data_IF_947147852590
#
_entry.id   IF_947147852590
#
_cell.length_a   1.000
_cell.length_b   1.000
_cell.length_c   1.000
_cell.angle_alpha   90.00
_cell.angle_beta   90.00
_cell.angle_gamma   90.00
#
_symmetry.space_group_name_H-M   'P 1'
#
loop_
_entity.id
_entity.type
_entity.pdbx_description
1 polymer ?
#
# COMPACT_ATOMS: atom_id res chain seq x y z
N UNK A 1 -12.53 10.53 47.79
CA UNK A 1 -12.08 11.79 46.64
C UNK A 1 -12.86 11.54 45.31
N UNK A 2 -14.60 11.67 45.47
CA UNK A 2 -15.47 11.36 44.28
C UNK A 2 -15.60 12.72 43.50
N UNK A 3 -15.05 12.57 42.02
CA UNK A 3 -15.20 13.29 41.56
C UNK A 3 -16.03 12.31 40.42
N UNK A 4 -16.91 13.21 39.94
CA UNK A 4 -18.41 12.92 38.81
C UNK A 4 -17.72 14.06 37.73
N UNK A 5 -17.86 13.75 36.80
CA UNK A 5 -17.90 14.40 35.70
C UNK A 5 -18.90 14.27 34.77
N UNK A 6 -20.41 15.59 34.41
CA UNK A 6 -21.22 15.41 33.76
C UNK A 6 -21.36 15.89 32.08
N UNK A 7 -21.43 14.92 31.03
CA UNK A 7 -21.19 15.51 30.36
C UNK A 7 -22.53 16.14 29.58
N UNK A 8 -22.21 17.06 29.06
CA UNK A 8 -23.36 17.95 28.23
C UNK A 8 -23.43 17.14 26.73
N UNK A 9 -24.45 16.71 26.69
CA UNK A 9 -24.27 16.57 24.92
C UNK A 9 -25.39 17.88 24.17
N UNK A 10 -25.07 18.23 23.36
CA UNK A 10 -25.60 19.71 22.40
C UNK A 10 -25.90 18.76 21.30
N UNK A 11 -27.67 18.33 20.85
CA UNK A 11 -27.67 18.26 19.99
C UNK A 11 -28.58 19.03 19.14
N UNK A 12 -28.12 19.67 18.18
CA UNK A 12 -28.66 20.80 17.24
C UNK A 12 -29.68 20.36 16.17
N UNK A 13 -30.95 20.28 17.04
CA UNK A 13 -32.21 20.14 16.16
C UNK A 13 -32.94 21.18 15.44
N UNK A 14 -32.92 21.40 13.90
CA UNK A 14 -32.91 21.91 13.25
C UNK A 14 -34.79 21.73 12.56
N UNK A 15 -35.68 22.94 13.30
CA UNK A 15 -36.70 22.87 12.89
C UNK A 15 -37.06 23.22 11.83
N UNK A 16 -37.42 22.74 10.55
CA UNK A 16 -37.95 23.37 9.25
C UNK A 16 -39.62 24.34 9.49
N UNK A 17 -39.80 24.92 9.43
CA UNK A 17 -41.13 25.79 9.46
C UNK A 17 -41.65 25.99 7.88
N UNK A 18 -42.59 25.14 7.75
CA UNK A 18 -43.40 25.89 6.24
C UNK A 18 -43.86 26.70 6.44
N UNK A 19 -44.33 28.24 5.86
CA UNK A 19 -45.70 28.54 5.37
C UNK A 19 -45.42 29.53 4.55
N UNK A 20 -46.48 29.60 3.44
CA UNK A 20 -46.47 29.78 2.34
C UNK A 20 -46.62 31.27 1.70
N UNK A 21 -46.61 31.65 0.09
CA UNK A 21 -46.88 33.02 0.28
C UNK A 21 -46.24 33.39 -1.16
N UNK A 22 -46.29 33.47 -2.60
CA UNK A 22 -46.10 33.83 -3.97
C UNK A 22 -45.88 35.03 -3.65
N UNK A 23 -44.82 35.49 -4.78
CA UNK A 23 -44.94 37.03 -5.68
C UNK A 23 -43.31 36.53 -6.13
N UNK A 24 -43.38 37.07 -7.62
CA UNK A 24 -42.09 37.14 -8.35
C UNK A 24 -41.59 38.63 -8.47
N UNK A 25 -40.37 38.47 -8.36
CA UNK A 25 -39.66 39.82 -8.73
C UNK A 25 -38.92 39.35 -9.41
N UNK A 26 -38.67 39.93 -11.05
CA UNK A 26 -37.45 39.90 -11.91
C UNK A 26 -36.11 40.71 -11.64
N UNK A 27 -34.97 40.01 -11.68
CA UNK A 27 -34.00 41.52 -10.94
C UNK A 27 -32.77 40.52 -11.81
N UNK A 28 -32.58 41.36 -12.99
CA UNK A 28 -31.31 41.11 -13.45
C UNK A 28 -29.54 41.47 -12.68
N UNK A 29 -29.49 41.03 -12.17
CA UNK A 29 -27.48 41.22 -11.91
C UNK A 29 -26.66 40.77 -12.55
N UNK A 30 -25.79 41.87 -13.06
CA UNK A 30 -24.50 41.38 -13.71
C UNK A 30 -23.57 41.04 -12.33
N UNK A 31 -23.01 40.26 -12.62
CA UNK A 31 -21.41 40.54 -11.54
C UNK A 31 -21.67 39.91 -9.89
N UNK A 32 -20.85 38.98 -9.54
CA UNK A 32 -20.37 38.45 -7.68
C UNK A 32 -20.25 37.03 -8.04
N UNK A 33 -19.27 36.67 -7.60
CA UNK A 33 -18.63 35.60 -7.01
C UNK A 33 -19.68 34.47 -6.81
N UNK A 34 -19.61 33.00 -7.53
CA UNK A 34 -20.11 32.21 -7.62
C UNK A 34 -19.80 31.45 -6.49
N UNK A 35 -20.69 30.93 -5.49
CA UNK A 35 -20.04 30.29 -4.24
C UNK A 35 -20.08 28.38 -5.09
N UNK A 36 -18.93 28.08 -5.12
CA UNK A 36 -18.51 26.78 -5.68
C UNK A 36 -19.46 25.67 -4.92
N UNK A 37 -20.40 25.96 -5.33
CA UNK A 37 -20.83 23.98 -5.19
C UNK A 37 -19.68 22.99 -4.91
N UNK A 38 -19.73 22.42 -3.93
CA UNK A 38 -18.85 21.31 -3.53
C UNK A 38 -19.31 20.19 -5.28
N UNK A 39 -19.22 20.20 -5.59
CA UNK A 39 -19.44 18.56 -6.47
C UNK A 39 -18.76 17.85 -5.62
N UNK A 40 -19.89 16.99 -4.65
CA UNK A 40 -18.91 15.93 -4.21
C UNK A 40 -18.64 15.17 -5.86
N UNK A 41 -17.31 14.72 -6.13
CA UNK A 41 -16.89 13.92 -7.25
C UNK A 41 -17.88 12.62 -7.36
N UNK A 42 -18.69 12.67 -8.37
CA UNK A 42 -18.88 11.52 -8.36
C UNK A 42 -18.08 10.57 -8.89
N UNK A 43 -17.59 9.26 -8.07
CA UNK A 43 -16.98 8.46 -8.40
C UNK A 43 -17.52 7.39 -9.39
N UNK A 44 -17.09 7.27 -10.23
CA UNK A 44 -17.59 6.34 -11.51
C UNK A 44 -16.72 5.40 -11.56
N UNK A 45 -16.95 4.13 -10.39
CA UNK A 45 -16.13 3.24 -10.35
C UNK A 45 -15.97 2.85 -12.04
N UNK A 46 -14.62 2.44 -11.96
CA UNK A 46 -13.96 2.01 -13.63
C UNK A 46 -15.05 0.72 -13.84
N UNK A 47 -15.17 -0.04 -15.08
CA UNK A 47 -16.46 -0.95 -15.02
C UNK A 47 -15.41 -2.43 -15.21
N UNK A 48 -13.91 -2.10 -14.43
CA UNK A 48 -13.10 -3.52 -14.20
C UNK A 48 -12.29 -3.60 -13.23
N UNK A 49 -12.75 -3.06 -12.31
CA UNK A 49 -12.28 -2.55 -11.10
C UNK A 49 -12.18 -3.44 -9.94
N UNK A 50 -10.79 -4.66 -9.36
CA UNK A 50 -10.57 -5.08 -8.61
C UNK A 50 -10.59 -4.56 -7.13
N UNK A 51 -11.25 -5.54 -5.93
CA UNK A 51 -11.30 -5.34 -5.08
C UNK A 51 -10.18 -6.26 -4.07
N UNK A 52 -9.18 -5.96 -3.70
CA UNK A 52 -8.44 -6.51 -2.65
C UNK A 52 -8.92 -6.26 -1.30
N UNK A 53 -9.84 -6.97 -0.43
CA UNK A 53 -9.60 -6.92 0.92
C UNK A 53 -8.73 -7.39 2.24
N UNK A 54 -8.39 -6.44 2.75
CA UNK A 54 -7.10 -6.85 3.66
C UNK A 54 -7.76 -6.44 5.13
N UNK A 55 -7.55 -7.71 6.02
CA UNK A 55 -8.16 -7.60 7.37
C UNK A 55 -6.67 -7.33 8.10
N UNK A 56 -6.70 -5.99 8.59
CA UNK A 56 -5.72 -5.56 9.39
C UNK A 56 -6.30 -5.72 11.06
N UNK A 57 -4.83 -6.16 11.56
CA UNK A 57 -4.91 -7.02 13.00
C UNK A 57 -3.73 -6.42 14.44
N UNK A 58 -4.75 -5.53 14.88
CA UNK A 58 -3.62 -4.87 16.07
C UNK A 58 -3.13 -6.35 16.90
N UNK A 59 -1.74 -6.19 16.98
CA UNK A 59 -1.19 -7.17 17.95
C UNK A 59 -1.01 -6.32 19.67
N UNK A 60 -1.25 -6.69 20.15
CA UNK A 60 -1.03 -6.76 21.68
C UNK A 60 -0.33 -7.56 22.80
N UNK A 61 -0.48 -6.89 24.07
CA UNK A 61 0.17 -7.98 25.08
C UNK A 61 -1.54 -8.24 25.35
N UNK A 62 -0.68 -10.06 26.22
CA UNK A 62 -1.67 -10.65 26.82
C UNK A 62 -3.05 -9.74 27.31
N UNK A 63 -2.93 -8.91 27.83
CA UNK A 63 -3.27 -7.87 28.45
C UNK A 63 -4.57 -6.71 27.89
N UNK A 64 -3.67 -7.13 26.69
CA UNK A 64 -4.30 -5.70 25.46
C UNK A 64 -3.90 -4.46 25.94
N UNK A 65 -3.33 -3.97 26.69
CA UNK A 65 -2.95 -2.80 27.38
C UNK A 65 -1.41 -2.00 26.54
N UNK A 66 -0.45 -2.96 26.23
CA UNK A 66 0.50 -2.97 25.26
C UNK A 66 0.42 -3.19 23.79
N UNK A 67 0.07 -2.52 22.97
CA UNK A 67 0.50 -2.81 21.66
C UNK A 67 0.91 -2.11 20.37
N UNK A 68 0.98 -3.38 19.22
CA UNK A 68 1.77 -2.34 17.87
C UNK A 68 0.93 -1.02 17.66
N UNK A 69 1.73 -0.14 17.13
CA UNK A 69 1.07 0.74 16.36
C UNK A 69 0.10 0.26 14.88
N UNK A 70 -0.53 1.26 14.23
CA UNK A 70 -1.19 0.64 13.53
C UNK A 70 -0.69 1.61 12.16
N UNK A 71 -0.76 1.36 11.13
CA UNK A 71 -0.71 2.64 10.37
C UNK A 71 -0.70 2.00 9.06
N UNK A 72 -2.12 2.19 8.15
CA UNK A 72 -2.60 1.10 7.26
C UNK A 72 -1.67 2.15 5.42
N UNK A 73 -1.46 3.31 5.49
CA UNK A 73 -0.67 4.13 4.30
C UNK A 73 -1.82 3.70 3.42
N UNK A 74 -2.89 3.70 3.77
CA UNK A 74 -4.63 3.00 2.69
C UNK A 74 -3.79 4.11 1.27
N UNK A 75 -3.89 4.86 1.06
CA UNK A 75 -3.64 6.29 -0.42
C UNK A 75 -2.48 5.57 -0.57
N UNK A 76 -1.51 4.91 0.12
CA UNK A 76 -0.19 5.16 -1.02
C UNK A 76 -0.34 3.23 -1.57
N UNK A 77 -1.19 2.38 -0.44
CA UNK A 77 -1.58 1.03 -1.35
C UNK A 77 -2.40 1.42 -2.52
N UNK A 78 -3.43 1.67 -2.46
CA UNK A 78 -4.12 2.16 -3.50
C UNK A 78 -3.39 2.84 -4.70
N UNK A 79 -3.02 3.89 -4.39
CA UNK A 79 -2.14 4.34 -5.78
C UNK A 79 -1.04 3.30 -6.47
N UNK A 80 -0.28 2.83 -5.22
CA UNK A 80 0.31 1.26 -6.13
C UNK A 80 -0.30 0.57 -6.84
N UNK A 81 -1.52 0.24 -6.36
CA UNK A 81 -2.20 -1.05 -6.67
C UNK A 81 -3.00 -0.45 -7.99
N UNK A 82 -3.38 0.96 -8.01
CA UNK A 82 -4.35 1.61 -8.76
C UNK A 82 -3.20 1.01 -10.10
N UNK A 83 -2.18 0.79 -10.45
CA UNK A 83 -1.87 0.53 -11.43
C UNK A 83 -2.13 -0.64 -12.35
N UNK A 84 -2.67 -1.73 -11.51
CA UNK A 84 -3.05 -2.40 -11.97
C UNK A 84 -4.63 -2.47 -12.02
N UNK A 85 -5.08 -1.67 -11.90
CA UNK A 85 -6.86 -1.20 -11.32
C UNK A 85 -7.21 -2.05 -10.18
N UNK A 86 -6.72 -2.24 -9.07
CA UNK A 86 -6.77 -2.94 -8.06
C UNK A 86 -6.99 -1.83 -6.73
N UNK A 87 -8.27 -1.98 -6.29
CA UNK A 87 -8.27 -1.08 -4.99
C UNK A 87 -7.98 -1.71 -3.76
N UNK A 88 -7.56 -1.10 -3.16
CA UNK A 88 -7.28 -1.67 -1.64
C UNK A 88 -8.48 -1.41 -0.08
N UNK A 89 -9.14 -2.24 0.00
CA UNK A 89 -10.08 -2.29 0.71
C UNK A 89 -9.47 -3.00 1.93
N UNK A 90 -9.61 -1.99 3.09
CA UNK A 90 -8.95 -1.77 4.36
C UNK A 90 -10.45 -2.57 5.54
N UNK A 91 -10.35 -3.72 5.93
CA UNK A 91 -11.56 -4.14 6.52
C UNK A 91 -11.51 -3.23 7.75
N UNK A 92 -12.21 -3.15 8.80
CA UNK A 92 -12.41 -2.96 10.47
C UNK A 92 -11.34 -3.86 11.44
N UNK A 93 -10.72 -2.71 11.73
CA UNK A 93 -9.48 -3.72 12.37
C UNK A 93 -9.64 -4.25 13.85
N UNK A 94 -9.49 -5.67 13.43
CA UNK A 94 -9.42 -6.54 14.72
C UNK A 94 -8.36 -6.29 15.55
N UNK A 95 -8.17 -6.83 17.04
CA UNK A 95 -7.64 -7.01 17.97
C UNK A 95 -7.19 -8.53 17.94
N UNK A 96 -5.79 -9.06 18.70
CA UNK A 96 -4.68 -10.20 18.92
C UNK A 96 -4.10 -9.94 20.45
N UNK A 97 -4.82 -10.54 21.58
CA UNK A 97 -3.89 -10.00 22.73
C UNK A 97 -3.14 -11.38 23.27
N UNK A 98 -1.63 -11.59 22.62
CA UNK A 98 -1.03 -12.59 22.85
C UNK A 98 0.15 -12.07 22.67
N UNK A 99 0.83 -12.08 23.90
CA UNK A 99 2.13 -10.75 23.50
C UNK A 99 3.60 -12.55 23.04
N UNK A 100 2.88 -13.40 22.80
CA UNK A 100 3.99 -14.37 21.86
C UNK A 100 3.93 -13.84 20.32
N UNK A 101 3.15 -13.36 19.54
CA UNK A 101 2.49 -12.33 18.48
C UNK A 101 3.56 -10.99 18.56
N UNK A 102 3.47 -10.18 19.66
CA UNK A 102 4.01 -8.98 19.69
C UNK A 102 5.28 -8.52 19.13
N UNK A 103 6.12 -9.59 19.29
CA UNK A 103 7.20 -9.67 19.13
C UNK A 103 7.59 -11.21 18.42
N UNK A 104 7.56 -11.22 17.12
CA UNK A 104 7.79 -12.61 16.55
C UNK A 104 8.51 -12.89 15.39
N UNK A 105 8.77 -14.11 15.09
CA UNK A 105 9.46 -14.56 13.85
C UNK A 105 9.44 -15.49 13.30
N UNK A 106 9.54 -15.83 12.29
CA UNK A 106 9.19 -16.53 10.92
C UNK A 106 8.22 -17.92 11.48
N UNK A 107 8.46 -18.67 12.65
CA UNK A 107 8.14 -20.38 12.85
C UNK A 107 6.81 -19.57 13.36
N UNK A 108 6.74 -18.47 13.98
CA UNK A 108 5.15 -17.61 14.75
C UNK A 108 4.87 -17.29 13.22
N UNK A 109 5.13 -16.46 12.94
CA UNK A 109 4.30 -15.71 11.30
C UNK A 109 3.96 -17.31 11.17
N UNK A 110 4.45 -18.21 10.66
CA UNK A 110 3.53 -19.76 10.18
C UNK A 110 2.15 -20.17 10.88
N UNK A 111 2.92 -19.86 12.33
CA UNK A 111 1.38 -20.13 13.28
C UNK A 111 0.67 -19.11 12.82
N UNK A 112 0.73 -17.87 12.79
CA UNK A 112 -0.26 -16.95 12.71
C UNK A 112 -1.04 -17.07 11.30
N UNK A 113 -0.69 -17.55 10.21
CA UNK A 113 -0.93 -17.91 8.80
C UNK A 113 -1.99 -19.07 8.95
N UNK A 114 -1.60 -20.20 9.76
CA UNK A 114 -2.40 -21.68 9.14
C UNK A 114 -2.22 -22.24 10.42
N UNK A 115 -2.21 -21.81 11.60
CA UNK A 115 -2.69 -22.73 13.03
C UNK A 115 -3.88 -22.24 13.07
N UNK A 116 -4.84 -23.51 14.03
CA UNK A 116 -5.75 -23.13 14.30
C UNK A 116 -6.91 -23.22 13.60
N UNK A 117 -8.49 -22.85 13.99
CA UNK A 117 -9.53 -22.50 12.93
C UNK A 117 -9.68 -21.22 12.12
N UNK A 118 -10.53 -21.16 11.30
CA UNK A 118 -10.82 -19.89 10.56
C UNK A 118 -11.16 -18.95 11.72
N UNK A 119 -10.88 -17.42 11.87
CA UNK A 119 -10.81 -16.91 12.24
C UNK A 119 -10.05 -16.33 14.03
N UNK A 120 -9.19 -17.93 14.21
CA UNK A 120 -7.99 -17.67 15.13
C UNK A 120 -6.87 -16.66 14.43
N UNK A 121 -6.44 -16.41 15.90
CA UNK A 121 -5.17 -15.00 15.64
C UNK A 121 -6.00 -13.44 15.06
N UNK A 122 -7.14 -13.27 15.00
CA UNK A 122 -7.60 -12.19 14.95
C UNK A 122 -8.07 -12.30 13.12
N UNK A 123 -7.66 -13.43 12.21
CA UNK A 123 -7.87 -13.42 11.67
C UNK A 123 -9.17 -13.29 10.62
N UNK A 124 -9.90 -12.90 9.27
CA UNK A 124 -10.98 -13.10 8.73
C UNK A 124 -11.84 -14.24 9.04
N UNK A 125 -12.65 -14.89 8.97
CA UNK A 125 -13.24 -16.04 8.96
C UNK A 125 -13.21 -16.83 7.87
N UNK A 126 -13.14 -15.97 6.86
CA UNK A 126 -13.17 -16.35 5.47
C UNK A 126 -11.96 -16.39 4.68
N UNK A 127 -10.94 -16.07 5.33
CA UNK A 127 -9.46 -16.45 4.82
C UNK A 127 -9.32 -17.42 4.71
N UNK A 128 -8.70 -17.99 3.40
CA UNK A 128 -7.89 -19.01 2.97
C UNK A 128 -6.19 -19.21 2.78
N UNK A 129 -6.19 -20.07 2.45
CA UNK A 129 -4.66 -19.92 1.99
C UNK A 129 -4.19 -19.36 0.68
N UNK A 130 -5.55 -18.90 0.22
CA UNK A 130 -5.25 -18.80 -1.57
C UNK A 130 -6.66 -17.82 -1.89
N UNK A 131 -7.52 -17.46 -0.96
CA UNK A 131 -8.77 -16.60 -1.23
C UNK A 131 -9.05 -16.09 0.05
N UNK A 132 -10.37 -14.99 0.09
CA UNK A 132 -10.79 -13.84 0.74
C UNK A 132 -10.04 -12.96 1.34
N UNK A 133 -9.92 -12.56 2.33
CA UNK A 133 -9.60 -11.35 2.88
C UNK A 133 -8.13 -11.40 2.99
N UNK A 134 -6.93 -10.46 3.04
CA UNK A 134 -5.48 -10.99 3.31
C UNK A 134 -5.18 -10.70 4.64
N UNK A 135 -4.93 -11.58 5.91
CA UNK A 135 -4.60 -11.02 6.96
C UNK A 135 -3.45 -9.82 7.05
N UNK A 136 -3.39 -8.93 7.99
CA UNK A 136 -2.11 -8.09 8.05
C UNK A 136 -2.14 -7.96 9.41
N UNK A 137 -1.03 -8.60 10.33
CA UNK A 137 -0.75 -8.00 11.79
C UNK A 137 0.22 -6.96 11.63
N UNK A 138 0.04 -5.80 12.21
CA UNK A 138 0.45 -5.10 12.66
C UNK A 138 1.50 -5.34 14.15
N UNK A 139 2.64 -5.88 14.17
CA UNK A 139 3.40 -6.08 15.54
C UNK A 139 4.64 -5.41 16.27
N UNK A 140 5.27 -5.46 17.13
CA UNK A 140 6.37 -4.34 17.81
C UNK A 140 7.13 -4.63 16.84
N UNK A 141 7.87 -6.29 16.72
CA UNK A 141 8.95 -6.41 16.43
C UNK A 141 9.27 -7.71 15.76
N UNK A 142 9.92 -7.86 14.53
CA UNK A 142 10.04 -8.64 14.00
C UNK A 142 11.18 -9.18 13.46
N UNK A 143 11.86 -10.39 14.98
CA UNK A 143 13.07 -10.94 15.16
C UNK A 143 13.26 -11.48 13.97
N UNK A 144 15.01 -11.28 13.44
CA UNK A 144 15.59 -11.80 12.14
C UNK A 144 16.54 -12.73 12.89
N UNK A 145 17.00 -13.63 12.29
CA UNK A 145 18.22 -14.72 12.56
C UNK A 145 19.57 -13.81 12.14
N UNK A 146 19.47 -12.37 11.23
CA UNK A 146 20.79 -11.51 10.63
C UNK A 146 20.67 -10.52 11.32
N UNK A 147 19.87 -10.11 12.23
CA UNK A 147 19.89 -9.06 12.91
C UNK A 147 20.20 -7.87 12.24
N UNK A 148 19.44 -8.09 11.38
CA UNK A 148 18.92 -6.69 10.28
C UNK A 148 17.28 -6.65 10.66
N UNK A 149 17.21 -5.14 10.60
CA UNK A 149 15.07 -4.56 10.84
C UNK A 149 14.95 -5.28 9.70
N UNK A 150 13.61 -6.01 9.99
CA UNK A 150 12.85 -5.90 9.31
C UNK A 150 11.35 -5.53 9.30
N UNK A 151 10.92 -4.62 8.20
CA UNK A 151 9.89 -3.57 8.21
C UNK A 151 8.68 -4.55 8.05
N UNK A 152 8.43 -5.53 7.64
CA UNK A 152 7.57 -6.61 6.75
C UNK A 152 8.12 -8.00 5.94
N UNK A 153 6.74 -8.86 6.25
CA UNK A 153 7.01 -10.10 5.84
C UNK A 153 5.89 -11.06 5.22
N UNK A 154 5.79 -11.29 4.09
CA UNK A 154 4.97 -12.12 3.34
C UNK A 154 6.07 -12.88 2.69
N UNK A 155 4.55 -14.37 2.12
CA UNK A 155 4.93 -15.51 1.60
C UNK A 155 4.50 -16.00 0.70
N UNK A 156 4.06 -16.36 -0.58
CA UNK A 156 3.45 -16.42 -1.37
C UNK A 156 2.58 -17.60 -0.99
N UNK A 157 1.31 -17.51 -1.02
CA UNK A 157 0.16 -18.92 -0.20
C UNK A 157 0.73 -19.07 1.09
N UNK A 158 1.16 -17.78 1.83
CA UNK A 158 0.44 -17.93 3.14
C UNK A 158 -0.37 -16.88 3.29
N UNK A 159 -1.31 -16.19 2.78
CA UNK A 159 -2.03 -15.22 3.05
C UNK A 159 -2.39 -14.78 4.42
N UNK A 160 -0.85 -13.89 4.60
CA UNK A 160 -0.55 -12.79 5.67
C UNK A 160 0.18 -12.22 5.11
N UNK A 161 0.52 -11.15 6.04
CA UNK A 161 1.82 -9.49 5.98
C UNK A 161 1.84 -9.57 7.25
N UNK A 162 3.27 -9.39 8.01
CA UNK A 162 3.50 -9.06 9.07
C UNK A 162 3.96 -7.17 8.53
N UNK A 163 3.32 -6.31 9.38
CA UNK A 163 4.20 -5.21 9.54
C UNK A 163 4.55 -4.53 10.89
N UNK A 164 5.94 -4.05 11.41
CA UNK A 164 6.69 -3.98 12.24
C UNK A 164 6.39 -2.62 12.92
N UNK A 165 6.26 -2.24 14.01
CA UNK A 165 6.47 -0.58 14.21
C UNK A 165 7.85 -0.18 13.57
N UNK A 166 8.82 -0.66 13.50
CA UNK A 166 9.85 -0.21 12.50
C UNK A 166 9.98 0.83 11.64
N UNK A 167 9.08 0.66 10.69
CA UNK A 167 8.18 1.27 9.44
C UNK A 167 8.25 2.51 10.15
N UNK A 168 7.94 3.08 11.16
CA UNK A 168 7.21 4.54 11.44
C UNK A 168 8.34 5.17 11.71
N UNK A 169 9.79 4.63 12.29
CA UNK A 169 11.11 5.00 12.52
C UNK A 169 12.15 5.56 10.84
N UNK A 170 11.16 5.02 10.13
CA UNK A 170 12.43 5.39 8.88
C UNK A 170 12.06 6.46 8.63
N UNK A 171 13.52 7.04 7.79
CA UNK A 171 13.64 8.00 6.86
C UNK A 171 13.17 9.11 8.25
N UNK A 172 13.69 9.22 9.22
CA UNK A 172 13.45 9.99 9.69
C UNK A 172 12.34 10.26 10.30
N UNK A 173 11.46 9.35 10.46
CA UNK A 173 10.32 9.35 10.79
C UNK A 173 8.86 9.37 9.62
N UNK A 174 9.32 9.59 8.40
CA UNK A 174 8.49 9.55 7.40
C UNK A 174 7.84 8.81 7.01
N UNK A 175 8.05 7.07 7.45
CA UNK A 175 7.77 5.58 7.09
C UNK A 175 8.31 5.06 6.16
N UNK A 176 8.46 4.20 6.17
CA UNK A 176 8.48 2.96 5.10
C UNK A 176 6.82 2.65 4.04
N UNK A 177 6.04 3.38 3.69
CA UNK A 177 4.99 3.84 3.37
C UNK A 177 4.81 3.14 2.21
N UNK A 178 5.51 2.45 1.53
CA UNK A 178 5.58 1.37 1.06
C UNK A 178 5.36 -0.15 1.14
N UNK A 179 5.97 -0.64 2.36
CA UNK A 179 5.82 -1.79 2.79
C UNK A 179 4.57 -2.89 2.44
N UNK A 180 3.55 -2.29 2.85
CA UNK A 180 2.41 -2.79 2.63
C UNK A 180 2.04 -3.41 1.91
N UNK A 181 2.15 -2.21 0.41
CA UNK A 181 2.02 -2.57 -1.00
C UNK A 181 3.20 -4.02 -1.27
N UNK A 182 3.88 -3.49 -1.23
CA UNK A 182 5.48 -4.66 -1.46
C UNK A 182 4.46 -6.07 -0.73
N UNK A 183 4.38 -5.88 0.73
CA UNK A 183 3.71 -7.12 1.05
C UNK A 183 2.90 -7.67 0.64
N UNK A 184 2.14 -7.24 0.25
CA UNK A 184 0.57 -7.67 -0.44
C UNK A 184 1.05 -8.12 -1.73
N UNK A 185 1.67 -7.48 -2.58
CA UNK A 185 2.62 -8.30 -3.44
C UNK A 185 3.23 -9.56 -3.68
N UNK A 186 3.48 -10.20 -2.43
CA UNK A 186 4.13 -11.77 -2.32
C UNK A 186 2.35 -12.30 -2.31
N UNK A 187 1.73 -11.95 -1.66
CA UNK A 187 0.19 -12.61 -1.54
C UNK A 187 -0.03 -12.96 -2.91
N UNK A 188 -0.31 -11.92 -3.93
CA UNK A 188 -0.49 -11.74 -4.93
C UNK A 188 0.11 -12.55 -5.99
N UNK A 189 1.07 -13.33 -5.32
CA UNK A 189 2.33 -14.15 -6.39
C UNK A 189 3.50 -14.03 -6.89
N UNK A 190 3.80 -12.25 -6.17
CA UNK A 190 4.88 -11.46 -6.61
C UNK A 190 5.97 -12.13 -6.30
N UNK A 191 7.23 -12.09 -6.92
CA UNK A 191 8.76 -12.34 -6.22
C UNK A 191 9.62 -10.77 -6.68
N UNK A 192 10.33 -11.23 -5.94
CA UNK A 192 11.84 -10.04 -5.76
C UNK A 192 12.67 -10.99 -7.15
N UNK A 193 12.59 -12.20 -7.57
CA UNK A 193 13.56 -12.31 -8.32
C UNK A 193 13.24 -12.72 -9.76
N UNK A 194 11.73 -12.98 -9.97
CA UNK A 194 10.76 -13.00 -11.13
C UNK A 194 9.79 -11.95 -11.70
N UNK A 195 9.40 -11.59 -10.81
CA UNK A 195 8.31 -10.44 -11.12
C UNK A 195 8.84 -9.11 -10.05
N UNK A 196 9.64 -8.53 -10.11
CA UNK A 196 10.48 -7.82 -9.25
C UNK A 196 12.01 -7.69 -9.30
N UNK A 197 12.50 -8.34 -10.08
CA UNK A 197 14.28 -8.31 -10.06
C UNK A 197 14.55 -7.44 -10.88
N UNK A 198 14.30 -6.49 -10.88
CA UNK A 198 15.17 -5.20 -12.06
C UNK A 198 15.62 -4.10 -11.56
N UNK A 199 14.99 -3.11 -11.67
CA UNK A 199 15.27 -1.64 -10.92
C UNK A 199 14.44 -1.19 -9.71
N UNK A 200 15.53 -0.16 -8.95
CA UNK A 200 15.47 0.66 -7.49
C UNK A 200 13.88 1.67 -7.68
N UNK A 201 13.21 1.46 -8.70
CA UNK A 201 12.28 2.19 -8.32
C UNK A 201 10.67 1.07 -8.66
N UNK A 202 11.36 -0.21 -8.51
CA UNK A 202 10.16 -1.20 -8.86
C UNK A 202 9.35 -1.62 -7.14
N UNK A 203 8.41 -1.53 -7.30
CA UNK A 203 7.65 -1.96 -5.87
C UNK A 203 8.35 -3.40 -5.24
N UNK A 204 8.55 -4.76 -6.05
CA UNK A 204 8.92 -5.61 -5.70
C UNK A 204 10.25 -5.90 -5.72
N UNK A 205 11.33 -4.48 -5.70
CA UNK A 205 12.51 -4.93 -5.44
C UNK A 205 13.34 -4.93 -3.94
N UNK A 206 13.56 -6.07 -4.12
CA UNK A 206 14.10 -6.43 -3.00
C UNK A 206 14.44 -4.98 -1.76
N UNK A 207 14.54 -4.86 -0.74
CA UNK A 207 14.94 -4.02 0.58
C UNK A 207 16.30 -3.57 0.20
N UNK A 208 17.17 -4.02 -0.12
CA UNK A 208 18.92 -3.93 -0.46
C UNK A 208 19.18 -3.00 -1.83
N UNK A 209 17.93 -2.92 -2.26
CA UNK A 209 18.15 -2.23 -3.68
C UNK A 209 17.10 -1.29 -3.92
N UNK A 210 16.06 -1.33 -2.90
CA UNK A 210 14.72 -0.39 -3.67
C UNK A 210 14.70 0.68 -3.30
N UNK A 211 14.86 1.81 -3.71
CA UNK A 211 14.50 3.36 -3.23
C UNK A 211 12.90 3.02 -2.85
N UNK A 212 12.85 3.61 -1.76
CA UNK A 212 11.39 3.95 -0.69
C UNK A 212 10.81 5.26 -1.49
N UNK A 213 9.80 5.13 -1.75
CA UNK A 213 9.02 6.80 -1.76
C UNK A 213 9.06 7.58 -0.87
N UNK A 214 9.27 9.03 -0.30
CA UNK A 214 8.87 10.00 1.04
C UNK A 214 7.54 10.22 0.97
N UNK A 215 6.98 9.77 -0.33
CA UNK A 215 5.76 11.08 -0.20
C UNK A 215 4.61 10.07 -1.07
N UNK A 216 3.49 10.01 -0.95
CA UNK A 216 2.70 9.65 -2.23
C UNK A 216 2.76 10.66 -3.70
N UNK A 217 3.16 11.45 -3.80
CA UNK A 217 3.67 12.32 -4.77
C UNK A 217 5.01 11.79 -5.47
N UNK A 218 5.61 10.56 -4.90
CA UNK A 218 6.90 10.14 -5.67
C UNK A 218 6.76 8.90 -6.24
N UNK A 219 5.03 8.22 -6.14
CA UNK A 219 4.96 7.05 -6.62
C UNK A 219 4.10 7.45 -8.08
N UNK A 220 4.77 6.68 -8.89
CA UNK A 220 4.25 6.68 -10.44
C UNK A 220 2.60 6.44 -10.48
N UNK A 221 1.76 7.50 -10.89
CA UNK A 221 2.79 8.14 -12.23
C UNK A 221 3.71 9.73 -12.44
N UNK A 222 3.32 9.84 -11.16
CA UNK A 222 3.51 11.68 -10.76
C UNK A 222 4.97 11.56 -10.01
N UNK A 223 5.62 12.66 -9.76
CA UNK A 223 7.02 12.65 -9.09
C UNK A 223 8.02 12.31 -9.54
N UNK A 224 8.86 11.38 -8.81
CA UNK A 224 10.02 10.84 -8.97
C UNK A 224 9.53 8.88 -9.55
N UNK A 225 8.50 9.08 -9.34
CA UNK A 225 8.02 7.66 -10.53
C UNK A 225 8.69 6.62 -9.63
N UNK A 226 8.64 6.48 -8.35
CA UNK A 226 9.04 5.19 -7.96
C UNK A 226 7.61 4.21 -7.20
N UNK A 227 8.03 3.46 -7.16
CA UNK A 227 6.96 1.49 -7.04
C UNK A 227 6.07 1.38 -7.84
N UNK A 228 6.90 1.40 -8.58
CA UNK A 228 6.35 0.63 -10.16
C UNK A 228 5.76 -0.47 -10.11
N UNK A 229 4.36 -1.29 -10.83
CA UNK A 229 4.87 -2.13 -11.59
C UNK A 229 5.02 -2.47 -12.98
N UNK A 230 5.61 -4.06 -13.52
CA UNK A 230 5.77 -3.78 -14.80
C UNK A 230 4.23 -4.60 -15.38
N UNK A 231 4.04 -4.59 -16.54
CA UNK A 231 2.65 -5.33 -17.53
C UNK A 231 2.80 -6.80 -16.80
N UNK A 232 4.12 -7.41 -16.68
CA UNK A 232 3.81 -8.67 -16.10
C UNK A 232 3.65 -8.87 -14.91
N UNK A 233 4.08 -8.12 -13.84
CA UNK A 233 3.34 -8.20 -12.22
C UNK A 233 1.79 -7.61 -12.48
N UNK A 234 1.48 -6.66 -12.86
CA UNK A 234 -0.15 -6.40 -13.46
C UNK A 234 -0.84 -7.39 -13.78
N UNK A 235 -0.44 -8.14 -14.97
CA UNK A 235 -1.31 -9.51 -15.47
C UNK A 235 -0.82 -10.66 -14.18
N UNK A 236 0.40 -10.91 -13.36
CA UNK A 236 0.13 -12.02 -12.51
C UNK A 236 -0.98 -11.67 -11.50
N UNK A 237 -0.70 -10.27 -10.67
CA UNK A 237 -1.24 -9.65 -9.67
C UNK A 237 -3.14 -10.12 -9.93
N UNK A 238 -3.57 -9.53 -11.11
CA UNK A 238 -4.82 -9.27 -11.54
C UNK A 238 -5.19 -10.80 -11.83
N UNK A 239 -4.61 -12.25 -11.86
CA UNK A 239 -4.84 -13.28 -11.88
C UNK A 239 -5.39 -13.83 -10.23
N UNK A 240 -4.69 -13.54 -9.37
CA UNK A 240 -4.89 -13.75 -8.23
C UNK A 240 -6.36 -14.56 -7.43
N UNK A 241 -7.02 -15.42 -7.09
CA UNK A 241 -7.60 -15.59 -6.29
C UNK A 241 -7.99 -14.91 -5.35
N UNK A 242 -7.68 -13.71 -4.33
CA UNK A 242 -7.46 -13.19 -3.68
C UNK A 242 -8.83 -11.57 -3.95
N UNK A 243 -8.52 -11.64 -5.23
CA UNK A 243 -9.46 -10.49 -6.03
C UNK A 243 -10.87 -10.90 -6.12
N UNK A 244 -12.02 -9.69 -5.55
CA UNK A 244 -12.83 -9.71 -6.20
C UNK A 244 -13.87 -8.44 -6.80
N UNK A 245 -14.60 -8.59 -8.10
CA UNK A 245 -15.33 -7.91 -8.82
C UNK A 245 -15.79 -6.85 -7.95
N UNK A 246 -15.48 -5.35 -7.98
CA UNK A 246 -16.45 -4.78 -7.57
C UNK A 246 -17.56 -4.53 -7.21
N UNK A 247 -18.62 -4.75 -6.62
CA UNK A 247 -20.08 -4.53 -7.04
C UNK A 247 -20.33 -3.39 -7.72
N UNK A 248 -21.25 -3.04 -8.11
CA UNK A 248 -21.37 -2.07 -9.41
C UNK A 248 -22.65 -1.18 -8.29
N UNK A 249 -22.24 0.05 -7.61
CA UNK A 249 -23.26 1.05 -7.00
C UNK A 249 -24.12 0.68 -7.34
N UNK A 250 -25.41 -0.09 -6.34
CA UNK A 250 -26.58 0.38 -7.07
C UNK A 250 -27.43 1.47 -6.96
N UNK A 251 -27.17 2.60 -6.09
CA UNK A 251 -27.61 3.71 -6.41
C UNK A 251 -26.58 4.65 -7.55
N UNK A 252 -25.60 3.76 -8.29
CA UNK A 252 -25.49 4.60 -9.49
C UNK A 252 -26.85 4.25 -10.58
N UNK A 253 -28.04 5.52 -10.15
CA UNK A 253 -28.89 5.62 -11.34
C UNK A 253 -28.39 5.46 -12.85
N UNK A 254 -28.60 3.73 -13.29
CA UNK A 254 -28.38 3.72 -14.83
C UNK A 254 -28.36 5.08 -15.67
N UNK A 255 -27.62 5.31 -16.40
CA UNK A 255 -27.53 6.51 -17.56
C UNK A 255 -28.14 5.88 -18.31
N UNK A 256 -29.04 6.06 -18.44
CA UNK A 256 -30.72 5.78 -19.27
C UNK A 256 -30.20 6.52 -20.76
N UNK A 257 -29.94 5.97 -21.80
CA UNK A 257 -29.80 6.61 -23.30
C UNK A 257 -30.74 8.38 -23.52
N UNK A 258 -31.98 8.09 -22.31
CA UNK A 258 -31.97 9.49 -22.39
C UNK A 258 -31.27 10.97 -21.65
N UNK A 259 -30.55 10.23 -20.94
CA UNK A 259 -29.22 11.47 -20.12
C UNK A 259 -27.98 11.42 -20.92
N UNK A 260 -27.48 11.05 -21.99
CA UNK A 260 -26.99 11.41 -23.30
C UNK A 260 -27.52 12.53 -23.47
N UNK A 261 -26.63 13.48 -23.50
CA UNK A 261 -26.48 14.89 -23.53
C UNK A 261 -26.08 14.29 -24.93
N UNK A 262 -27.43 14.86 -26.14
CA UNK A 262 -26.99 15.15 -27.11
C UNK A 262 -25.32 15.65 -27.75
N UNK A 263 -24.64 15.12 -28.08
CA UNK A 263 -23.50 16.22 -28.64
C UNK A 263 -24.00 16.28 -29.88
N UNK A 264 -23.93 18.02 -29.40
CA UNK A 264 -24.43 19.42 -30.50
C UNK A 264 -23.00 19.51 -31.02
N UNK A 265 -22.56 18.53 -32.74
CA UNK A 265 -21.28 18.62 -33.58
C UNK A 265 -21.48 19.96 -33.56
N UNK A 266 -21.26 20.70 -32.53
CA UNK A 266 -21.06 21.95 -33.27
C UNK A 266 -19.77 21.99 -34.85
N UNK A 267 -20.34 22.11 -35.94
CA UNK A 267 -20.17 22.23 -36.91
C UNK A 267 -19.66 23.44 -37.29
N UNK A 268 -18.67 24.43 -36.32
CA UNK A 268 -18.18 25.36 -36.85
C UNK A 268 -16.77 25.44 -37.86
N UNK A 269 -17.21 25.95 -38.87
CA UNK A 269 -16.42 26.86 -39.71
C UNK A 269 -14.68 27.19 -39.68
N UNK A 270 -14.42 26.62 -40.70
CA UNK A 270 -13.51 26.70 -41.08
C UNK A 270 -12.73 28.32 -41.22
N UNK A 271 -12.11 28.85 -40.23
CA UNK A 271 -11.23 30.42 -40.21
C UNK A 271 -10.10 30.25 -40.65
N UNK A 272 -9.75 30.05 -42.38
CA UNK A 272 -8.85 30.52 -42.70
C UNK A 272 -7.91 31.71 -42.60
N UNK A 273 -7.11 31.85 -41.62
CA UNK A 273 -6.21 32.69 -41.59
C UNK A 273 -4.83 33.00 -41.29
N UNK A 274 -3.88 33.11 -41.93
CA UNK A 274 -2.78 33.82 -42.26
C UNK A 274 -1.49 33.16 -41.44
N UNK A 275 -1.15 32.32 -42.66
CA UNK A 275 0.34 32.39 -42.39
C UNK A 275 1.31 33.62 -42.58
N UNK A 276 1.95 33.58 -40.35
CA UNK A 276 3.08 34.42 -40.48
C UNK A 276 4.11 33.95 -40.87
N UNK A 277 5.20 34.71 -41.45
CA UNK A 277 6.61 34.16 -41.43
C UNK A 277 7.41 34.32 -40.20
N UNK A 278 7.79 32.80 -39.94
CA UNK A 278 9.30 32.91 -38.92
C UNK A 278 10.23 33.29 -39.07
N UNK A 279 10.66 34.48 -38.43
CA UNK A 279 12.01 34.94 -38.54
C UNK A 279 13.54 34.01 -38.09
N UNK A 280 13.96 33.55 -39.00
CA UNK A 280 15.69 32.87 -39.33
C UNK A 280 15.99 32.92 -37.96
N UNK A 281 16.14 32.40 -37.00
CA UNK A 281 17.32 32.54 -35.99
C UNK A 281 18.62 31.95 -36.20
N UNK A 282 19.41 32.57 -36.59
CA UNK A 282 20.74 32.65 -36.74
C UNK A 282 21.35 31.79 -35.61
N UNK A 283 21.81 30.92 -36.11
CA UNK A 283 22.99 29.61 -35.24
C UNK A 283 24.28 30.30 -34.42
N UNK A 284 24.02 30.70 -33.52
CA UNK A 284 25.59 30.71 -32.81
C UNK A 284 26.54 29.52 -32.18
N UNK A 285 27.50 29.47 -32.59
CA UNK A 285 27.96 29.03 -32.03
C UNK A 285 28.71 28.53 -30.69
N UNK A 286 28.85 27.41 -30.08
CA UNK A 286 29.07 27.08 -29.47
C UNK A 286 30.73 26.80 -28.52
N UNK A 287 31.06 27.70 -28.04
CA UNK A 287 32.61 28.31 -27.24
C UNK A 287 32.10 27.54 -26.14
N UNK A 288 33.49 26.68 -26.18
CA UNK A 288 34.40 25.95 -25.24
C UNK A 288 34.47 26.97 -24.18
N UNK A 289 34.28 27.08 -23.37
CA UNK A 289 34.85 27.99 -21.71
C UNK A 289 35.53 27.01 -20.69
N UNK A 290 36.14 26.74 -20.22
CA UNK A 290 36.83 26.13 -19.14
C UNK A 290 36.37 27.15 -18.13
N UNK A 291 36.29 26.34 -16.91
CA UNK A 291 36.25 27.10 -15.47
C UNK A 291 37.39 26.22 -14.89
N UNK A 292 37.77 27.22 -13.96
CA UNK A 292 39.15 26.48 -13.03
C UNK A 292 38.47 25.69 -11.97
N UNK A 293 39.54 25.05 -11.70
CA UNK A 293 39.42 24.47 -10.09
C UNK A 293 39.69 24.98 -8.91
N UNK A 294 38.82 25.61 -8.14
CA UNK A 294 39.10 26.58 -7.14
C UNK A 294 39.24 25.23 -5.81
N UNK A 295 40.27 25.20 -5.17
CA UNK A 295 40.18 25.01 -3.81
C UNK A 295 39.63 25.20 -2.95
N UNK A 296 38.72 24.57 -1.92
CA UNK A 296 38.38 25.03 -0.58
C UNK A 296 38.40 23.75 0.27
N UNK A 297 39.58 24.33 1.05
CA UNK A 297 39.63 23.23 2.37
C UNK A 297 38.26 23.55 3.21
N UNK A 298 37.77 22.25 3.44
CA UNK A 298 36.95 22.31 4.89
C UNK A 298 37.03 20.72 5.34
N UNK A 299 36.70 21.03 6.75
CA UNK A 299 37.38 20.30 7.65
C UNK A 299 36.26 18.74 7.94
N UNK A 300 36.91 17.48 8.29
CA UNK A 300 36.89 16.23 8.41
C UNK A 300 35.50 15.96 9.25
N UNK A 301 34.17 16.08 9.33
CA UNK A 301 33.28 14.98 9.81
C UNK A 301 33.79 13.76 10.02
N UNK A 302 33.56 13.07 10.86
CA UNK A 302 33.46 11.62 10.79
C UNK A 302 32.06 10.61 10.68
N UNK A 303 32.61 10.00 9.21
CA UNK A 303 31.51 9.19 8.91
C UNK A 303 32.01 7.87 9.08
N UNK A 304 31.31 6.59 9.74
CA UNK A 304 31.69 5.59 9.85
C UNK A 304 32.11 4.64 8.33
N UNK A 305 33.09 3.96 8.19
CA UNK A 305 33.44 3.43 7.31
C UNK A 305 32.80 1.91 7.18
N UNK A 306 31.89 1.77 6.34
CA UNK A 306 31.66 0.29 5.82
C UNK A 306 32.67 -0.38 5.19
N UNK A 307 33.41 -1.61 5.70
CA UNK A 307 34.43 -2.29 4.83
C UNK A 307 33.39 -3.27 3.72
N UNK A 308 33.40 -3.21 2.40
CA UNK A 308 32.99 -3.55 1.17
C UNK A 308 33.96 -5.15 1.98
N UNK A 309 33.69 -6.17 1.70
CA UNK A 309 33.77 -7.38 1.69
C UNK A 309 33.12 -7.85 0.43
N UNK A 310 34.26 -8.08 -0.87
CA UNK A 310 34.03 -8.85 -2.00
C UNK A 310 34.72 -10.16 -1.87
N UNK A 311 33.83 -11.18 -1.50
CA UNK A 311 33.70 -12.79 -1.78
C UNK A 311 33.28 -12.84 -2.97
N UNK A 312 33.93 -13.81 -3.69
CA UNK A 312 33.59 -14.45 -5.19
C UNK A 312 32.36 -15.27 -5.08
N UNK A 313 31.67 -15.18 -6.09
CA UNK A 313 30.63 -15.79 -6.26
C UNK A 313 30.85 -17.13 -6.97
N UNK A 314 30.98 -18.53 -6.64
CA UNK A 314 31.09 -19.84 -6.72
C UNK A 314 29.63 -20.36 -7.61
N UNK A 315 29.66 -20.57 -7.84
CA UNK A 315 28.67 -21.50 -9.24
C UNK A 315 28.75 -22.47 -8.99
N UNK A 316 27.12 -22.89 -8.37
CA UNK A 316 26.39 -23.96 -8.37
C UNK A 316 25.90 -24.45 -9.20
N UNK A 317 25.94 -25.41 -9.70
CA UNK A 317 25.41 -25.82 -11.18
C UNK A 317 23.65 -26.56 -10.58
N UNK A 318 22.89 -26.37 -11.67
CA UNK A 318 21.67 -26.39 -11.84
C UNK A 318 21.19 -28.28 -11.25
N UNK A 319 20.51 -28.53 -10.93
CA UNK A 319 19.63 -30.14 -10.39
C UNK A 319 18.73 -29.69 -9.48
N UNK A 320 17.51 -29.74 -9.80
CA UNK A 320 16.34 -29.88 -9.23
C UNK A 320 15.75 -30.56 -9.68
N UNK A 321 15.61 -32.28 -8.70
CA UNK A 321 14.29 -33.56 -9.10
C UNK A 321 13.21 -32.88 -8.72
N UNK A 322 12.17 -33.34 -9.81
CA UNK A 322 11.11 -33.36 -9.39
C UNK A 322 10.27 -33.58 -7.92
N UNK A 323 8.57 -33.11 -8.02
CA UNK A 323 8.50 -32.96 -6.57
C UNK A 323 7.43 -33.98 -6.35
N UNK A 324 7.78 -35.69 -7.05
CA UNK A 324 6.41 -36.48 -6.74
C UNK A 324 7.48 -37.87 -5.41
N UNK A 325 8.64 -37.48 -4.91
CA UNK A 325 9.22 -38.33 -4.38
C UNK A 325 8.84 -38.41 -2.50
N UNK A 326 8.12 -37.88 -1.39
CA UNK A 326 7.95 -37.81 -0.36
C UNK A 326 6.31 -38.35 -0.29
N UNK A 327 6.48 -39.81 -0.53
CA UNK A 327 5.62 -40.77 0.42
C UNK A 327 6.07 -41.90 0.92
N UNK A 328 6.46 -42.02 1.92
CA UNK A 328 7.28 -43.43 2.62
C UNK A 328 8.56 -43.15 2.95
N UNK A 329 8.59 -42.84 3.95
CA UNK A 329 9.24 -43.43 5.26
C UNK A 329 9.06 -42.52 6.74
N UNK A 330 8.17 -43.04 7.38
CA UNK A 330 7.91 -42.57 8.86
C UNK A 330 8.90 -43.61 9.79
N UNK A 331 9.84 -43.10 10.71
CA UNK A 331 10.44 -43.83 11.88
C UNK A 331 9.60 -43.48 13.06
N UNK A 332 8.94 -44.30 13.80
CA UNK A 332 7.98 -44.15 15.43
C UNK A 332 9.27 -43.50 16.13
N UNK A 333 9.04 -42.53 16.91
CA UNK A 333 10.04 -42.06 17.77
C UNK A 333 9.32 -41.02 18.43
N UNK A 334 8.97 -41.39 19.65
CA UNK A 334 8.40 -40.48 21.01
C UNK A 334 9.60 -39.64 21.23
N UNK A 335 9.46 -38.29 21.06
CA UNK A 335 9.67 -36.68 21.94
C UNK A 335 8.94 -36.68 22.92
N UNK A 336 9.24 -36.81 24.38
CA UNK A 336 8.66 -35.71 25.30
C UNK A 336 9.11 -34.76 25.28
N UNK A 337 8.65 -33.94 25.04
CA UNK A 337 8.81 -32.21 24.98
C UNK A 337 8.53 -31.80 26.69
N UNK A 338 10.11 -31.35 27.35
CA UNK A 338 9.91 -30.84 28.85
C UNK A 338 9.83 -29.63 28.26
N UNK A 339 8.51 -29.08 28.73
CA UNK A 339 8.51 -27.35 28.82
C UNK A 339 9.80 -27.02 29.85
N UNK A 340 10.32 -25.98 29.34
CA UNK A 340 11.42 -25.26 30.36
C UNK A 340 10.12 -24.31 30.55
N UNK A 341 9.52 -23.67 31.69
CA UNK A 341 9.33 -22.71 32.18
C UNK A 341 9.90 -21.49 32.34
N UNK A 342 10.11 -20.47 31.55
CA UNK A 342 10.74 -19.33 32.13
C UNK A 342 9.71 -18.44 33.00
N UNK A 343 10.69 -18.84 34.21
CA UNK A 343 10.06 -17.76 35.05
C UNK A 343 10.45 -16.75 34.93
N UNK A 344 9.70 -15.67 35.38
CA UNK A 344 9.48 -14.09 35.64
C UNK A 344 10.72 -13.80 36.29
N UNK A 345 11.37 -12.45 36.34
CA UNK A 345 11.82 -11.63 37.12
C UNK A 345 11.51 -10.35 36.73
#
# INVERSE_FOLDING_TARGET
>A
MVITSERVSNSLICRLTVLGGVAFVISSCTGGSGGGSSATPVSISEPDQLVLEVQPIQVCDDDGIVCAQVELFEAIADKIWGQAGIDIAFLPLNQLNDSTYLTTDEDEFIDLSFSGDAGDFGRHPDSTRTDGPINLWFVDVIETTTGLVQFGNAWIGLNGVLVSDDILDFNNGAGRIDVIAHELGHNLGLRHSTFGAGEADNVMSSGAVRTVPESIDDIFPDGDRLSRLTPEQIERARESDFLTEAEPDENSLPITEADAIPLIVADALSADEGSLPIPEVSAMPMALADSPIATMAGKPSLAPQLLASTQAVAAVPEHSPSPLTWLLLLPLGHRVYSRVSRSKR
#
